data_IF_759462490995
#
_entry.id   IF_759462490995
#
_cell.length_a   1.000
_cell.length_b   1.000
_cell.length_c   1.000
_cell.angle_alpha   90.00
_cell.angle_beta   90.00
_cell.angle_gamma   90.00
#
_symmetry.space_group_name_H-M   'P 1'
#
loop_
_entity.id
_entity.type
_entity.pdbx_description
1 polymer ?
#
# COMPACT_ATOMS: atom_id res chain seq x y z
N UNK A 1 9.67 -20.85 -35.13
CA UNK A 1 8.55 -21.29 -33.65
C UNK A 1 8.44 -19.66 -32.98
N UNK A 2 7.24 -18.74 -34.05
CA UNK A 2 7.15 -17.46 -33.66
C UNK A 2 6.15 -17.51 -32.22
N UNK A 3 6.62 -16.94 -30.55
CA UNK A 3 5.81 -16.75 -29.90
C UNK A 3 4.75 -15.63 -29.80
N UNK A 4 3.58 -15.78 -30.30
CA UNK A 4 2.45 -14.78 -30.11
C UNK A 4 2.59 -14.38 -29.11
N UNK A 5 2.55 -12.80 -29.26
CA UNK A 5 2.73 -12.30 -27.79
C UNK A 5 0.77 -12.18 -26.98
N UNK A 6 0.70 -13.13 -26.39
CA UNK A 6 -0.19 -13.28 -25.30
C UNK A 6 -1.21 -12.37 -25.56
N UNK A 7 -2.34 -12.17 -25.79
CA UNK A 7 -3.98 -11.26 -25.76
C UNK A 7 -4.14 -11.82 -24.03
N UNK A 8 -3.78 -10.70 -23.10
CA UNK A 8 -4.42 -10.94 -21.96
C UNK A 8 -6.36 -10.18 -21.66
N UNK A 9 -6.79 -11.22 -21.26
CA UNK A 9 -8.35 -11.03 -21.64
C UNK A 9 -8.40 -9.09 -20.70
N UNK A 10 -9.29 -8.47 -21.18
CA UNK A 10 -9.89 -7.62 -21.08
C UNK A 10 -10.99 -7.63 -19.62
N UNK A 11 -10.55 -7.18 -18.60
CA UNK A 11 -11.04 -7.36 -17.28
C UNK A 11 -11.36 -5.65 -17.27
N UNK A 12 -12.61 -5.17 -16.94
CA UNK A 12 -12.61 -3.99 -16.01
C UNK A 12 -13.05 -4.09 -14.22
N UNK A 13 -12.23 -3.55 -13.77
CA UNK A 13 -12.15 -2.85 -12.29
C UNK A 13 -11.24 -3.62 -11.48
N UNK A 14 -11.13 -3.30 -10.38
CA UNK A 14 -11.16 -2.34 -9.57
C UNK A 14 -9.97 -1.68 -8.74
N UNK A 15 -8.91 -1.03 -9.18
CA UNK A 15 -7.86 -1.11 -9.01
C UNK A 15 -7.41 -0.69 -7.45
N UNK A 16 -8.38 -0.11 -6.73
CA UNK A 16 -8.60 1.13 -5.78
C UNK A 16 -7.78 -0.07 -4.50
N UNK A 17 -8.37 -1.36 -3.70
CA UNK A 17 -8.31 -1.75 -2.49
C UNK A 17 -6.84 -2.21 -2.08
N UNK A 18 -5.98 -2.69 -2.96
CA UNK A 18 -5.04 -2.97 -2.81
C UNK A 18 -3.95 -1.96 -2.68
N UNK A 19 -4.09 -0.76 -3.32
CA UNK A 19 -3.28 0.59 -3.38
C UNK A 19 -3.74 0.99 -2.14
N UNK A 20 -4.81 1.01 -1.82
CA UNK A 20 -5.14 1.50 -0.35
C UNK A 20 -4.85 0.44 0.95
N UNK A 21 -4.74 -0.57 0.89
CA UNK A 21 -3.67 -1.74 1.61
C UNK A 21 -2.72 -1.14 1.82
N UNK A 22 -1.58 -1.26 0.62
CA UNK A 22 -0.34 -1.08 0.75
C UNK A 22 -0.09 0.16 0.71
N UNK A 23 -1.00 1.21 0.86
CA UNK A 23 -0.58 2.55 1.23
C UNK A 23 -0.68 2.83 2.78
N UNK A 24 -2.20 2.01 3.12
CA UNK A 24 -1.92 2.07 4.76
C UNK A 24 -0.87 1.58 5.42
N UNK A 25 -0.23 0.28 4.92
CA UNK A 25 1.01 -0.41 5.07
C UNK A 25 2.28 0.53 5.57
N UNK A 26 2.24 1.79 5.05
CA UNK A 26 3.94 2.54 5.26
C UNK A 26 3.34 3.83 6.19
N UNK A 27 1.86 4.26 6.10
CA UNK A 27 1.32 4.29 7.59
C UNK A 27 1.56 3.95 9.06
N UNK A 28 1.60 2.30 8.94
CA UNK A 28 1.12 1.23 10.24
C UNK A 28 2.97 1.13 10.31
N UNK A 29 4.14 1.04 9.43
CA UNK A 29 5.13 1.36 9.63
C UNK A 29 6.35 1.95 9.87
N UNK A 30 5.30 3.57 9.93
CA UNK A 30 6.33 4.53 10.89
C UNK A 30 6.25 4.66 12.29
N UNK A 31 5.64 3.67 12.57
CA UNK A 31 4.82 3.84 14.04
C UNK A 31 5.98 3.61 15.68
N UNK A 32 7.12 3.49 14.81
CA UNK A 32 8.01 2.55 15.89
C UNK A 32 9.35 3.35 16.34
N UNK A 33 9.86 4.63 15.88
CA UNK A 33 11.46 5.26 16.32
C UNK A 33 10.82 6.38 16.98
N UNK A 34 10.27 6.15 17.80
CA UNK A 34 10.31 6.61 19.44
C UNK A 34 10.68 5.98 21.10
N UNK A 35 11.69 6.10 20.59
CA UNK A 35 12.15 4.98 22.75
C UNK A 35 11.42 5.81 23.66
N UNK A 36 10.56 4.86 24.08
CA UNK A 36 10.19 4.83 25.92
C UNK A 36 9.36 3.98 26.21
N UNK A 37 9.99 3.54 27.42
CA UNK A 37 9.96 2.24 28.19
C UNK A 37 8.63 2.00 28.80
N UNK A 38 7.71 1.13 28.24
CA UNK A 38 6.47 1.44 28.98
C UNK A 38 6.42 0.05 29.34
N UNK A 39 5.95 -0.17 30.93
CA UNK A 39 5.77 -1.07 32.23
C UNK A 39 4.23 -1.76 31.35
N UNK A 40 4.77 -3.25 31.72
CA UNK A 40 3.43 -4.07 30.85
C UNK A 40 1.86 -3.72 31.82
N UNK A 41 1.13 -3.25 30.44
CA UNK A 41 -0.33 -3.00 30.72
C UNK A 41 -0.82 -2.56 29.66
N UNK A 42 -1.94 -2.63 29.41
CA UNK A 42 -2.77 -3.62 28.77
C UNK A 42 -2.72 -3.62 27.16
N UNK A 43 -3.61 -4.70 26.08
CA UNK A 43 -3.00 -4.70 24.80
C UNK A 43 -3.35 -3.23 23.90
N UNK A 44 -2.30 -3.55 22.91
CA UNK A 44 -2.44 -2.11 22.36
C UNK A 44 -3.08 -1.21 22.35
N UNK A 45 -3.26 -0.39 22.34
CA UNK A 45 -4.33 1.35 22.07
C UNK A 45 -4.26 1.10 20.36
N UNK A 46 -5.27 0.78 20.00
CA UNK A 46 -5.09 1.39 18.49
C UNK A 46 -4.72 2.91 18.46
N UNK A 47 -5.93 3.48 19.19
CA UNK A 47 -5.99 4.83 19.15
C UNK A 47 -4.73 5.53 19.18
N UNK A 48 -3.75 5.10 20.75
CA UNK A 48 -2.65 5.69 20.60
C UNK A 48 -1.30 5.31 19.21
N UNK A 49 -1.59 4.78 18.84
CA UNK A 49 -1.14 3.67 17.80
C UNK A 49 -1.20 4.79 16.55
N UNK A 50 -2.67 4.95 16.08
CA UNK A 50 -3.26 5.32 15.06
C UNK A 50 -2.57 7.16 15.31
N UNK A 51 -2.68 7.51 16.26
CA UNK A 51 -1.83 8.86 16.67
C UNK A 51 -0.50 8.85 16.69
N UNK A 52 -0.11 7.91 17.00
CA UNK A 52 1.43 7.97 16.87
C UNK A 52 1.62 7.86 14.98
N UNK A 53 1.01 7.42 14.67
CA UNK A 53 1.35 7.17 12.92
C UNK A 53 0.47 8.66 12.43
N UNK A 54 -0.32 9.14 12.79
CA UNK A 54 -1.02 10.48 12.69
C UNK A 54 0.40 11.55 12.92
N UNK A 55 0.90 11.39 13.90
CA UNK A 55 2.00 12.34 14.06
C UNK A 55 3.12 11.77 13.02
N UNK A 56 3.44 10.90 12.70
CA UNK A 56 4.27 11.12 11.69
C UNK A 56 4.57 11.64 10.12
N UNK A 57 2.89 10.97 9.62
CA UNK A 57 2.34 11.57 8.59
C UNK A 57 2.49 12.83 8.14
N UNK A 58 2.18 13.64 9.51
CA UNK A 58 2.22 15.28 9.40
C UNK A 58 3.06 15.60 11.16
N UNK A 59 4.07 15.15 11.11
CA UNK A 59 4.81 16.00 12.37
C UNK A 59 5.04 17.87 12.14
N UNK A 60 4.83 18.16 13.23
CA UNK A 60 4.73 19.25 13.60
C UNK A 60 6.47 20.18 13.43
N UNK A 61 6.71 20.48 12.16
CA UNK A 61 7.70 20.64 11.76
C UNK A 61 7.42 20.58 9.91
N UNK A 62 8.85 22.08 9.83
CA UNK A 62 8.78 22.22 8.50
C UNK A 62 9.30 21.20 7.68
N UNK A 63 9.86 20.44 8.01
CA UNK A 63 10.78 19.08 7.49
C UNK A 63 10.56 17.98 7.66
N UNK A 64 9.69 17.26 7.22
CA UNK A 64 9.49 15.40 8.01
C UNK A 64 10.45 14.70 7.27
N UNK A 65 10.36 13.84 7.91
CA UNK A 65 11.95 12.86 8.05
C UNK A 65 11.47 11.85 7.28
N UNK A 66 12.32 11.16 6.14
CA UNK A 66 11.73 10.00 5.49
C UNK A 66 11.75 8.97 6.04
N UNK A 67 10.92 7.77 5.86
CA UNK A 67 11.08 6.80 6.18
C UNK A 67 11.14 5.78 5.11
N UNK A 68 12.34 4.98 5.21
CA UNK A 68 11.86 4.39 3.80
C UNK A 68 12.04 2.50 4.84
N UNK A 69 11.51 1.58 3.87
CA UNK A 69 11.77 0.25 4.06
C UNK A 69 11.67 -0.56 2.67
N UNK A 70 11.93 -2.21 3.02
CA UNK A 70 11.79 -3.27 1.98
C UNK A 70 10.84 -4.23 2.31
N UNK A 71 9.60 -4.26 1.73
CA UNK A 71 8.33 -5.28 2.26
C UNK A 71 8.85 -6.96 1.22
N UNK A 72 9.35 -7.54 1.75
CA UNK A 72 9.63 -8.68 1.35
C UNK A 72 7.94 -9.67 1.23
N UNK A 73 7.91 -9.83 0.24
CA UNK A 73 6.38 -10.44 0.03
C UNK A 73 6.11 -11.92 0.11
N UNK A 74 5.98 -12.84 0.80
CA UNK A 74 5.69 -14.20 1.27
C UNK A 74 4.20 -14.31 1.27
N UNK A 75 3.86 -16.12 0.92
CA UNK A 75 2.62 -16.57 1.27
C UNK A 75 1.38 -16.57 0.44
N UNK A 76 1.79 -15.79 -0.39
CA UNK A 76 1.54 -15.14 -1.81
C UNK A 76 -0.23 -16.14 -2.04
N UNK A 77 -0.54 -16.98 -1.64
CA UNK A 77 -1.38 -17.68 -2.26
C UNK A 77 -2.50 -17.22 -3.05
N UNK A 78 -2.32 -17.57 -4.38
CA UNK A 78 -3.44 -17.09 -5.00
C UNK A 78 -3.28 -15.93 -6.16
N UNK A 79 -1.85 -15.36 -5.78
CA UNK A 79 -1.29 -14.37 -6.65
C UNK A 79 -0.70 -15.49 -7.26
N UNK A 80 0.02 -14.58 -8.70
CA UNK A 80 0.39 -15.79 -9.55
C UNK A 80 2.04 -15.15 -9.49
N UNK A 81 2.60 -16.28 -9.85
CA UNK A 81 4.10 -16.77 -9.02
C UNK A 81 5.32 -16.18 -8.75
N UNK A 82 5.07 -15.01 -9.99
CA UNK A 82 5.87 -13.03 -9.46
C UNK A 82 5.96 -12.93 -7.88
N UNK A 83 4.81 -12.84 -7.16
CA UNK A 83 4.75 -12.29 -6.00
C UNK A 83 5.44 -12.89 -5.16
N UNK A 84 5.91 -14.35 -5.30
CA UNK A 84 6.78 -15.00 -3.87
C UNK A 84 8.22 -14.63 -4.00
N UNK A 85 8.42 -14.15 -3.10
CA UNK A 85 9.93 -13.65 -2.35
C UNK A 85 9.77 -12.19 -3.47
N UNK A 86 8.92 -10.93 -3.86
CA UNK A 86 9.10 -10.66 -4.36
C UNK A 86 9.17 -9.18 -3.59
N UNK A 87 9.98 -8.31 -3.78
CA UNK A 87 11.22 -7.42 -2.92
C UNK A 87 10.21 -5.79 -3.13
N UNK A 88 9.41 -5.61 -2.60
CA UNK A 88 9.15 -3.77 -2.87
C UNK A 88 9.61 -2.75 -1.37
N UNK A 89 10.46 -1.98 -2.81
CA UNK A 89 11.29 -0.96 -2.02
C UNK A 89 10.08 0.36 -1.66
N UNK A 90 9.67 1.04 -0.11
CA UNK A 90 9.23 1.73 -0.13
C UNK A 90 9.68 3.20 0.93
N UNK A 91 9.72 4.24 0.54
CA UNK A 91 9.60 5.13 0.41
C UNK A 91 8.96 6.38 1.06
N UNK A 92 8.79 7.06 1.86
CA UNK A 92 7.72 7.95 2.22
C UNK A 92 8.22 9.44 3.04
N UNK A 93 7.73 10.58 2.82
CA UNK A 93 7.67 11.70 3.54
C UNK A 93 6.62 12.66 3.20
N UNK A 94 5.89 12.50 4.64
CA UNK A 94 4.98 13.44 4.91
C UNK A 94 5.08 15.15 4.28
N UNK A 95 4.15 15.31 3.90
CA UNK A 95 2.69 15.14 3.59
C UNK A 95 2.17 14.51 2.37
N UNK A 96 2.98 14.96 1.54
CA UNK A 96 2.35 14.38 0.27
C UNK A 96 3.86 14.14 -0.82
N UNK A 97 4.54 12.93 -0.32
CA UNK A 97 5.47 12.37 -0.65
C UNK A 97 5.62 10.88 -0.80
N UNK A 98 5.76 10.16 -1.62
CA UNK A 98 5.91 8.85 -1.69
C UNK A 98 6.49 8.21 -2.80
N UNK A 99 7.62 6.45 -2.78
CA UNK A 99 7.97 6.08 -3.87
C UNK A 99 7.99 4.91 -3.50
N UNK A 100 7.57 3.75 -4.19
CA UNK A 100 7.31 2.51 -4.68
C UNK A 100 7.58 1.73 -5.35
N UNK A 101 9.08 1.04 -5.45
CA UNK A 101 9.86 0.59 -6.59
C UNK A 101 9.35 -1.15 -6.30
N UNK A 102 8.72 -1.65 -7.19
CA UNK A 102 8.96 -3.05 -7.07
C UNK A 102 9.30 -3.34 -8.41
N UNK A 103 9.76 -4.95 -8.46
CA UNK A 103 11.07 -5.20 -9.66
C UNK A 103 11.30 -6.55 -9.28
N UNK A 104 11.58 -7.19 -10.38
CA UNK A 104 12.29 -8.52 -10.68
C UNK A 104 13.76 -8.12 -11.16
N UNK A 105 14.40 -9.40 -11.46
CA UNK A 105 15.89 -9.20 -12.27
C UNK A 105 15.82 -8.74 -13.70
N UNK A 106 14.26 -8.57 -14.37
CA UNK A 106 14.21 -8.12 -15.51
C UNK A 106 12.94 -7.23 -15.99
N UNK A 107 12.94 -6.38 -14.93
CA UNK A 107 12.26 -5.23 -14.86
C UNK A 107 11.57 -4.66 -13.80
N UNK A 108 11.69 -2.99 -13.93
CA UNK A 108 11.23 -2.47 -12.70
C UNK A 108 10.26 -1.42 -12.58
N UNK A 109 9.22 -1.62 -11.99
CA UNK A 109 8.11 -0.57 -11.82
C UNK A 109 8.17 0.36 -10.37
N UNK A 110 8.30 1.55 -10.76
CA UNK A 110 8.17 2.62 -9.60
C UNK A 110 6.81 3.55 -9.91
N UNK A 111 6.05 3.50 -8.22
CA UNK A 111 5.15 4.46 -8.28
C UNK A 111 5.64 5.24 -7.90
N UNK A 112 5.36 7.04 -7.38
CA UNK A 112 5.57 7.96 -6.74
C UNK A 112 4.45 8.67 -6.90
N UNK A 113 4.11 10.11 -5.41
CA UNK A 113 3.79 10.97 -5.65
C UNK A 113 4.73 11.81 -4.97
N UNK A 114 4.41 13.39 -5.49
CA UNK A 114 5.22 14.24 -5.28
C UNK A 114 3.88 15.76 -5.15
N UNK A 115 3.49 16.00 -3.98
CA UNK A 115 3.03 16.91 -4.53
C UNK A 115 1.33 16.98 -4.44
N UNK A 116 0.83 17.47 -5.56
CA UNK A 116 -0.59 16.94 -5.99
C UNK A 116 -0.08 16.21 -7.36
N UNK A 117 0.87 15.92 -7.73
CA UNK A 117 0.55 15.06 -8.84
C UNK A 117 1.25 12.78 -8.53
N UNK A 118 1.12 12.54 -9.30
CA UNK A 118 1.14 11.07 -9.40
C UNK A 118 2.05 10.72 -10.46
N UNK A 119 3.02 9.81 -10.41
CA UNK A 119 3.54 9.25 -11.36
C UNK A 119 3.76 7.54 -11.77
N UNK A 120 4.39 7.16 -12.47
CA UNK A 120 4.33 5.53 -12.68
C UNK A 120 5.20 5.67 -14.02
N UNK A 121 6.84 5.07 -13.40
CA UNK A 121 7.84 4.63 -13.93
C UNK A 121 7.99 3.55 -14.70
N UNK A 122 8.56 2.79 -16.14
CA UNK A 122 8.58 1.70 -16.07
C UNK A 122 9.66 1.14 -17.08
N UNK A 123 10.92 0.66 -16.16
CA UNK A 123 12.27 0.79 -16.43
C UNK A 123 12.14 -0.10 -17.67
N UNK A 124 11.89 -1.42 -18.15
CA UNK A 124 11.95 -1.89 -19.36
C UNK A 124 11.18 -1.19 -20.86
N UNK A 125 10.52 0.10 -20.55
CA UNK A 125 9.93 0.32 -21.24
C UNK A 125 10.53 1.93 -21.66
N UNK A 126 11.01 2.36 -20.52
CA UNK A 126 11.47 4.07 -20.32
C UNK A 126 10.26 4.86 -20.18
N UNK A 127 9.40 4.29 -20.02
CA UNK A 127 7.99 4.69 -20.16
C UNK A 127 7.67 5.81 -18.60
N UNK A 128 7.38 7.12 -18.59
CA UNK A 128 7.25 7.69 -17.67
C UNK A 128 5.68 8.69 -18.03
N UNK A 129 4.37 8.12 -16.79
CA UNK A 129 3.17 8.52 -16.80
C UNK A 129 3.59 9.79 -15.24
N UNK A 130 2.34 10.56 -15.46
CA UNK A 130 2.27 11.89 -14.79
C UNK A 130 0.42 12.35 -15.13
N UNK A 131 0.29 12.17 -13.55
CA UNK A 131 -0.94 13.12 -13.49
C UNK A 131 -1.55 13.25 -12.00
N UNK A 132 -2.53 14.56 -12.18
CA UNK A 132 -2.50 14.69 -11.15
C UNK A 132 -3.26 13.75 -10.10
N UNK A 133 -3.31 14.50 -8.98
CA UNK A 133 -4.14 13.67 -7.71
C UNK A 133 -5.66 13.90 -7.62
N UNK A 134 -5.83 12.83 -8.23
CA UNK A 134 -7.95 13.41 -8.68
C UNK A 134 -8.56 14.16 -7.39
N UNK A 135 -9.28 14.79 -7.51
CA UNK A 135 -10.45 15.19 -6.02
C UNK A 135 -11.66 13.98 -6.81
N UNK A 136 -12.32 13.31 -6.28
CA UNK A 136 -12.94 12.56 -6.66
C UNK A 136 -14.34 13.64 -7.15
N UNK A 137 -15.13 13.57 -8.19
CA UNK A 137 -15.85 14.57 -9.08
C UNK A 137 -17.09 14.66 -7.73
N UNK A 138 -17.36 13.79 -6.79
CA UNK A 138 -18.11 14.00 -5.77
C UNK A 138 -17.24 14.92 -4.41
N UNK A 139 -16.25 15.05 -4.26
CA UNK A 139 -15.80 15.52 -3.03
C UNK A 139 -15.42 15.21 -1.94
N UNK A 140 -16.02 13.58 -2.42
CA UNK A 140 -16.42 12.93 -0.70
C UNK A 140 -15.79 11.65 -0.31
N UNK A 141 -15.02 11.14 -2.22
CA UNK A 141 -14.35 9.92 -1.84
C UNK A 141 -12.68 10.12 -1.82
N UNK A 142 -12.20 9.51 -0.98
CA UNK A 142 -10.63 9.71 -0.69
C UNK A 142 -10.24 9.52 -2.05
N UNK A 143 -9.63 10.35 -2.97
CA UNK A 143 -8.59 10.21 -3.76
C UNK A 143 -7.53 9.29 -3.54
N UNK A 144 -7.24 8.61 -4.36
CA UNK A 144 -5.52 7.80 -3.75
C UNK A 144 -4.60 8.26 -3.72
N UNK A 145 -4.56 9.65 -2.82
CA UNK A 145 -3.48 10.39 -2.43
C UNK A 145 -2.79 9.76 -1.56
N UNK A 146 -1.56 8.91 -1.81
CA UNK A 146 -0.43 8.87 -0.99
C UNK A 146 0.68 9.66 -0.59
N UNK A 147 0.81 9.82 0.98
CA UNK A 147 0.42 9.34 2.14
C UNK A 147 -1.31 9.57 2.09
N UNK A 148 -1.37 9.15 3.44
CA UNK A 148 -2.94 8.85 3.70
C UNK A 148 -3.26 10.59 4.61
N UNK A 149 -3.67 11.07 4.42
CA UNK A 149 -4.07 12.34 5.13
C UNK A 149 -4.64 12.43 6.24
N UNK A 150 -4.02 12.77 7.30
CA UNK A 150 -4.34 12.78 9.00
C UNK A 150 -6.19 13.16 9.51
N UNK A 151 -6.66 13.60 8.75
CA UNK A 151 -7.93 13.70 8.72
C UNK A 151 -8.49 11.97 8.45
N UNK A 152 -8.22 11.19 6.97
CA UNK A 152 -8.23 10.15 6.71
C UNK A 152 -8.31 9.01 7.30
N UNK A 153 -7.03 9.05 8.24
CA UNK A 153 -6.48 8.69 9.42
C UNK A 153 -7.61 8.23 10.67
N UNK A 154 -8.49 9.58 10.86
CA UNK A 154 -9.18 9.69 11.85
C UNK A 154 -10.53 8.75 11.78
N UNK A 155 -10.70 8.70 10.70
CA UNK A 155 -11.91 7.78 10.29
C UNK A 155 -12.08 6.28 10.42
N UNK A 156 -10.47 5.79 10.17
CA UNK A 156 -10.80 4.36 10.04
C UNK A 156 -10.84 3.89 11.50
N UNK A 157 -10.98 4.23 12.83
CA UNK A 157 -11.75 3.09 13.56
C UNK A 157 -13.44 2.86 13.52
N UNK A 158 -13.87 4.11 12.76
CA UNK A 158 -15.14 3.65 12.26
C UNK A 158 -15.43 3.19 11.07
N UNK A 159 -14.73 3.18 10.47
CA UNK A 159 -14.51 2.51 9.13
C UNK A 159 -14.33 1.09 9.38
N UNK A 160 -13.96 0.43 10.61
CA UNK A 160 -13.43 -0.65 10.35
C UNK A 160 -13.62 -1.81 11.67
N UNK A 161 -14.14 -2.90 11.32
CA UNK A 161 -14.40 -3.53 12.49
C UNK A 161 -12.25 -4.34 12.53
N UNK A 162 -12.35 -4.26 14.22
CA UNK A 162 -11.28 -4.34 14.75
C UNK A 162 -11.16 -5.76 15.63
N UNK A 163 -10.35 -7.12 15.15
CA UNK A 163 -10.36 -7.56 16.96
C UNK A 163 -8.47 -8.29 17.24
N UNK A 164 -8.59 -7.82 18.30
CA UNK A 164 -7.44 -7.84 19.24
C UNK A 164 -7.18 -9.72 19.46
N UNK A 165 -6.24 -10.00 19.16
CA UNK A 165 -5.98 -11.44 19.64
C UNK A 165 -4.64 -11.44 20.75
N UNK A 166 -4.51 -12.32 21.43
CA UNK A 166 -2.88 -12.57 22.48
C UNK A 166 -2.12 -12.36 21.81
N UNK A 167 -0.84 -12.29 22.52
CA UNK A 167 0.31 -11.50 21.70
C UNK A 167 0.85 -13.17 21.13
N UNK A 168 2.07 -12.89 20.43
CA UNK A 168 2.45 -13.86 19.65
C UNK A 168 3.58 -13.90 19.56
N UNK A 169 4.77 -14.52 19.17
CA UNK A 169 6.02 -14.63 18.95
C UNK A 169 6.12 -14.86 17.49
N UNK A 170 6.78 -13.78 16.39
CA UNK A 170 6.90 -13.49 15.33
C UNK A 170 8.27 -13.09 14.69
N UNK A 171 8.41 -14.59 14.27
CA UNK A 171 10.31 -14.64 13.72
C UNK A 171 11.38 -14.44 14.89
N UNK A 172 10.51 -14.98 16.09
CA UNK A 172 10.97 -14.59 17.72
C UNK A 172 11.02 -13.66 18.60
N UNK A 173 10.43 -12.35 17.48
CA UNK A 173 9.62 -11.08 18.80
C UNK A 173 8.48 -11.29 19.12
N UNK A 174 8.33 -10.32 20.36
CA UNK A 174 7.24 -10.50 20.97
C UNK A 174 6.32 -9.20 20.22
N UNK A 175 4.80 -10.08 20.02
CA UNK A 175 3.76 -9.05 19.32
C UNK A 175 3.15 -8.84 19.66
N UNK A 176 2.26 -8.07 19.38
CA UNK A 176 0.54 -8.06 19.56
C UNK A 176 -0.23 -7.77 18.57
N UNK A 177 -1.01 -8.54 18.43
CA UNK A 177 -1.52 -8.91 17.09
C UNK A 177 -2.87 -8.82 17.21
N UNK A 178 -2.96 -7.88 15.64
CA UNK A 178 -4.83 -7.23 15.73
C UNK A 178 -5.15 -8.08 14.02
N UNK A 179 -6.09 -7.97 14.29
CA UNK A 179 -7.19 -8.01 12.68
C UNK A 179 -7.64 -6.84 12.35
N UNK A 180 -7.72 -6.14 11.58
CA UNK A 180 -9.01 -5.34 10.64
C UNK A 180 -9.44 -5.73 9.75
N UNK A 181 -10.54 -5.07 9.48
CA UNK A 181 -11.46 -5.28 8.09
C UNK A 181 -12.60 -4.24 8.36
N UNK A 182 -12.58 -3.82 6.52
CA UNK A 182 -13.86 -2.66 6.48
C UNK A 182 -15.20 -3.24 7.18
N UNK A 183 -15.87 -2.36 7.40
CA UNK A 183 -17.50 -2.70 7.80
C UNK A 183 -17.90 -2.46 6.70
N UNK A 184 -19.35 -3.24 5.91
CA UNK A 184 -20.18 -2.85 4.96
C UNK A 184 -20.67 -1.61 4.46
N UNK A 185 -20.75 -0.56 5.21
CA UNK A 185 -21.06 1.32 5.32
C UNK A 185 -19.45 1.48 4.46
N UNK A 186 -18.46 1.12 4.97
CA UNK A 186 -17.03 1.52 4.37
C UNK A 186 -16.27 0.90 2.89
N UNK A 187 -17.23 -0.38 2.98
CA UNK A 187 -16.64 -1.10 1.60
C UNK A 187 -17.47 -0.67 0.18
N UNK A 188 -18.84 -0.59 0.94
CA UNK A 188 -20.05 -0.03 0.02
C UNK A 188 -19.54 1.45 -0.64
N UNK A 189 -18.98 1.95 0.32
CA UNK A 189 -18.22 3.71 0.17
C UNK A 189 -17.09 3.47 -0.54
N UNK A 190 -16.08 3.21 -0.39
CA UNK A 190 -14.78 3.18 -1.06
C UNK A 190 -14.67 1.97 -2.01
N UNK A 191 -16.18 1.51 -2.56
CA UNK A 191 -15.86 0.01 -3.02
C UNK A 191 -15.13 -0.73 -3.65
N UNK A 192 -15.04 -1.34 -2.70
CA UNK A 192 -13.47 -2.11 -2.19
C UNK A 192 -14.16 -3.92 -1.66
N UNK A 193 -13.51 -4.94 -1.94
CA UNK A 193 -14.05 -5.95 -1.66
C UNK A 193 -13.54 -6.41 -0.52
N UNK A 194 -14.21 -7.88 0.06
CA UNK A 194 -14.31 -7.94 1.55
C UNK A 194 -12.47 -8.40 1.88
N UNK A 195 -12.07 -7.65 3.06
CA UNK A 195 -10.61 -8.51 2.94
C UNK A 195 -10.40 -8.03 4.65
N UNK A 196 -9.25 -9.02 5.04
CA UNK A 196 -8.74 -8.87 6.71
C UNK A 196 -7.02 -8.36 6.38
N UNK A 197 -6.64 -7.49 7.02
CA UNK A 197 -5.57 -7.13 7.40
C UNK A 197 -5.11 -8.04 8.99
N UNK A 198 -4.32 -9.04 8.98
CA UNK A 198 -3.47 -8.99 10.14
C UNK A 198 -2.05 -8.34 10.47
N UNK A 199 -2.66 -7.51 11.39
CA UNK A 199 -1.11 -6.73 11.77
C UNK A 199 0.19 -7.42 13.22
N UNK A 200 0.77 -7.36 12.78
CA UNK A 200 2.05 -8.15 14.62
C UNK A 200 2.50 -6.96 14.06
N UNK A 201 2.67 -6.19 15.73
CA UNK A 201 3.65 -4.78 16.46
C UNK A 201 4.29 -5.60 17.27
N UNK A 202 5.37 -5.17 16.97
CA UNK A 202 6.32 -5.83 18.06
C UNK A 202 6.19 -4.81 19.08
N UNK A 203 6.27 -5.59 19.89
CA UNK A 203 5.96 -4.64 21.83
C UNK A 203 7.05 -4.15 22.02
N UNK A 204 8.28 -4.10 21.74
CA UNK A 204 9.14 -3.31 22.34
C UNK A 204 9.54 -1.66 21.27
N UNK A 205 8.84 -1.59 20.25
CA UNK A 205 8.93 -0.14 19.61
C UNK A 205 7.51 -0.05 18.84
N UNK A 206 6.70 -0.85 18.69
CA UNK A 206 5.13 -0.83 18.22
C UNK A 206 5.58 -0.59 16.41
N UNK A 207 6.84 -1.28 16.26
CA UNK A 207 6.65 -1.58 14.90
C UNK A 207 6.45 -2.54 14.09
N UNK A 208 5.89 -1.91 12.90
CA UNK A 208 4.99 -3.57 12.05
C UNK A 208 6.53 -4.64 12.14
N UNK A 209 6.26 -5.84 12.51
CA UNK A 209 7.08 -6.67 12.15
C UNK A 209 6.57 -7.80 11.02
N UNK A 210 5.22 -7.94 11.04
CA UNK A 210 4.46 -8.55 9.43
C UNK A 210 3.00 -7.91 9.09
N UNK A 211 2.88 -7.92 8.08
CA UNK A 211 0.77 -7.90 7.90
C UNK A 211 0.66 -8.60 6.69
N UNK A 212 -0.34 -9.21 6.90
CA UNK A 212 -1.05 -10.27 6.37
C UNK A 212 -2.19 -9.63 5.64
N UNK A 213 -2.77 -10.18 4.29
CA UNK A 213 -3.87 -9.63 4.03
C UNK A 213 -4.65 -10.90 3.40
N UNK A 214 -5.61 -11.06 3.71
CA UNK A 214 -6.41 -12.00 3.30
C UNK A 214 -8.17 -12.03 2.62
N UNK A 215 -8.08 -11.99 1.88
CA UNK A 215 -9.43 -12.27 1.27
C UNK A 215 -10.26 -13.08 1.70
N UNK A 216 -11.47 -12.64 2.43
CA UNK A 216 -12.99 -13.76 2.64
C UNK A 216 -13.68 -14.40 1.60
N UNK A 217 -13.54 -13.35 0.51
CA UNK A 217 -14.37 -14.08 -0.95
C UNK A 217 -13.54 -15.22 -1.39
N UNK A 218 -12.24 -15.61 -1.08
CA UNK A 218 -11.37 -16.69 -1.74
C UNK A 218 -10.13 -17.04 -1.15
N UNK A 219 -9.47 -18.12 -1.59
CA UNK A 219 -8.55 -18.90 -0.83
C UNK A 219 -6.90 -17.71 -1.27
N UNK A 220 -7.02 -16.55 -0.98
CA UNK A 220 -6.26 -15.29 -1.53
C UNK A 220 -5.40 -14.91 -0.31
N UNK A 221 -4.19 -15.16 0.11
CA UNK A 221 -3.32 -14.50 1.12
C UNK A 221 -2.09 -13.87 0.60
N UNK A 222 -1.80 -12.84 1.62
CA UNK A 222 -0.20 -12.53 1.07
C UNK A 222 0.31 -12.16 2.40
N UNK A 223 1.69 -11.96 2.69
CA UNK A 223 2.48 -11.37 3.98
C UNK A 223 3.61 -10.70 3.52
N UNK A 224 3.39 -10.11 3.74
CA UNK A 224 4.17 -8.60 3.90
C UNK A 224 5.26 -8.74 5.01
N UNK A 225 6.56 -8.44 4.86
CA UNK A 225 8.00 -8.79 5.55
C UNK A 225 8.35 -7.43 5.58
N UNK A 226 8.06 -6.31 6.35
CA UNK A 226 9.34 -5.48 6.86
C UNK A 226 10.65 -5.31 6.91
N UNK A 227 11.46 -5.37 6.08
CA UNK A 227 13.19 -5.07 6.33
C UNK A 227 13.88 -3.62 6.02
N UNK A 228 14.74 -3.83 6.86
CA UNK A 228 15.60 -2.49 6.63
C UNK A 228 14.74 -1.03 6.80
N UNK A 229 13.98 -1.34 7.54
CA UNK A 229 13.39 0.00 8.47
C UNK A 229 13.81 1.12 8.94
N UNK A 230 14.31 2.07 8.40
CA UNK A 230 15.02 3.00 8.87
C UNK A 230 14.30 4.64 8.57
N UNK A 231 14.64 5.73 9.48
CA UNK A 231 14.27 7.28 8.65
C UNK A 231 15.66 8.12 9.02
N UNK A 232 15.29 8.90 7.77
CA UNK A 232 16.32 9.49 7.08
C UNK A 232 15.63 10.82 7.49
N UNK A 233 17.03 11.74 7.06
CA UNK A 233 16.06 13.35 7.34
C UNK A 233 15.56 13.54 5.93
N UNK A 234 14.80 14.58 6.29
CA UNK A 234 13.93 15.31 4.86
C UNK A 234 14.92 15.27 4.06
N UNK A 235 13.95 14.66 2.90
CA UNK A 235 14.95 14.70 1.14
C UNK A 235 14.47 16.15 0.56
N UNK A 236 15.51 16.15 -0.58
CA UNK A 236 15.10 17.53 -1.51
C UNK A 236 14.28 17.17 -2.26
N UNK A 237 13.26 17.69 -2.97
CA UNK A 237 12.06 17.47 -3.67
C UNK A 237 12.37 16.39 -5.38
N UNK A 238 13.67 16.82 -5.71
CA UNK A 238 14.41 15.77 -6.82
C UNK A 238 14.39 14.32 -6.45
N UNK A 239 14.46 14.05 -5.48
CA UNK A 239 14.28 12.05 -5.05
C UNK A 239 12.82 12.12 -5.09
N UNK A 240 11.58 12.77 -5.53
CA UNK A 240 10.72 12.30 -5.65
C UNK A 240 9.90 12.48 -6.85
N UNK A 241 10.63 13.39 -7.94
CA UNK A 241 10.02 13.08 -9.04
C UNK A 241 10.39 11.59 -9.88
N UNK A 242 9.98 11.35 -10.94
CA UNK A 242 9.69 10.36 -11.89
C UNK A 242 10.95 10.35 -12.58
N UNK A 243 11.89 9.19 -12.60
CA UNK A 243 13.25 9.62 -13.40
C UNK A 243 12.98 10.06 -14.79
N UNK A 244 14.06 10.55 -15.35
CA UNK A 244 14.18 11.03 -16.62
C UNK A 244 13.56 10.46 -17.63
N UNK A 245 12.85 10.73 -18.66
CA UNK A 245 13.07 9.57 -19.72
C UNK A 245 13.53 9.65 -20.94
N UNK A 246 14.01 8.84 -21.00
CA UNK A 246 14.64 8.41 -22.36
C UNK A 246 14.35 9.66 -23.24
N UNK A 247 15.60 9.73 -24.18
CA UNK A 247 15.22 11.24 -24.81
C UNK A 247 14.18 10.64 -26.52
N UNK A 248 14.29 9.18 -26.62
CA UNK A 248 12.92 9.15 -27.66
C UNK A 248 11.75 8.77 -26.98
N UNK A 249 11.13 8.92 -25.89
CA UNK A 249 10.24 7.97 -25.68
C UNK A 249 9.25 9.07 -24.44
N UNK A 250 7.64 9.06 -25.59
CA UNK A 250 7.02 10.30 -24.73
C UNK A 250 6.34 10.26 -23.40
N UNK A 251 6.08 11.51 -22.76
CA UNK A 251 5.80 11.33 -21.09
C UNK A 251 4.36 11.20 -21.52
N UNK A 252 3.89 10.36 -20.80
CA UNK A 252 2.21 10.32 -21.24
C UNK A 252 1.52 10.88 -20.27
N UNK A 253 0.73 11.72 -20.55
CA UNK A 253 -0.32 12.78 -19.31
C UNK A 253 -1.56 12.55 -19.39
N UNK A 254 -1.46 12.20 -18.36
CA UNK A 254 -3.49 12.30 -17.66
C UNK A 254 -3.71 10.59 -17.18
N UNK A 255 -4.96 11.16 -15.98
CA UNK A 255 -5.17 10.25 -15.33
C UNK A 255 -6.16 8.60 -16.06
N UNK A 256 -6.70 8.99 -17.45
CA UNK A 256 -6.84 8.22 -17.80
C UNK A 256 -5.81 7.07 -18.31
N UNK A 257 -4.90 7.53 -19.10
CA UNK A 257 -3.10 7.02 -19.23
C UNK A 257 -2.39 6.24 -18.04
N UNK A 258 -2.47 6.70 -16.92
CA UNK A 258 -1.86 6.04 -15.78
C UNK A 258 -3.31 5.59 -14.79
N UNK A 259 -4.64 5.62 -15.30
CA UNK A 259 -5.56 4.38 -14.74
C UNK A 259 -5.32 3.08 -15.46
N UNK A 260 -4.97 3.55 -17.39
CA UNK A 260 -5.15 2.62 -17.99
C UNK A 260 -3.94 1.45 -18.26
N UNK A 261 -2.82 2.09 -17.06
CA UNK A 261 -1.44 1.47 -17.19
C UNK A 261 -1.36 1.14 -15.83
N UNK A 262 -1.98 1.57 -14.67
CA UNK A 262 -1.81 0.40 -13.57
C UNK A 262 -2.58 -0.59 -13.46
N UNK A 263 -3.39 -1.05 -14.50
CA UNK A 263 -4.36 -1.62 -14.87
C UNK A 263 -4.10 -3.32 -15.48
N UNK A 264 -2.55 -3.42 -15.46
CA UNK A 264 -1.85 -4.45 -15.67
C UNK A 264 -1.02 -4.75 -13.97
N UNK A 265 -0.09 -4.05 -13.76
CA UNK A 265 0.88 -4.67 -12.39
C UNK A 265 -0.19 -3.99 -10.89
N UNK A 266 -1.08 -3.41 -11.15
CA UNK A 266 -2.30 -3.07 -10.33
C UNK A 266 -3.23 -4.14 -9.90
N UNK A 267 -4.02 -4.07 -11.08
CA UNK A 267 -5.10 -4.95 -11.45
C UNK A 267 -4.74 -6.03 -11.13
N UNK A 268 -3.38 -6.20 -11.31
CA UNK A 268 -2.98 -8.22 -10.64
C UNK A 268 -3.02 -8.29 -9.71
N UNK A 269 -2.80 -6.84 -8.47
CA UNK A 269 -2.71 -7.49 -7.62
C UNK A 269 -4.38 -6.82 -6.95
N UNK A 270 -5.30 -6.30 -7.86
CA UNK A 270 -6.95 -5.55 -7.36
C UNK A 270 -7.66 -7.15 -8.03
N UNK A 271 -7.23 -7.40 -9.38
CA UNK A 271 -8.15 -8.25 -9.90
C UNK A 271 -7.96 -9.98 -8.99
N UNK A 272 -6.84 -10.04 -8.36
CA UNK A 272 -6.70 -10.90 -7.21
C UNK A 272 -7.57 -10.43 -5.42
N UNK A 273 -8.14 -9.87 -5.24
CA UNK A 273 -8.54 -9.17 -4.45
C UNK A 273 -10.24 -8.85 -4.48
N UNK A 274 -10.95 -8.90 -5.97
CA UNK A 274 -12.20 -9.30 -6.28
C UNK A 274 -12.86 -9.75 -7.23
N UNK A 275 -13.68 -10.89 -6.84
CA UNK A 275 -14.86 -11.31 -7.54
C UNK A 275 -14.67 -12.22 -8.80
N UNK A 276 -15.25 -13.83 -8.58
CA UNK A 276 -16.13 -14.12 -10.05
C UNK A 276 -17.27 -14.33 -8.98
N UNK A 277 -18.31 -14.06 -9.50
CA UNK A 277 -18.68 -15.53 -11.20
C UNK A 277 -19.56 -14.89 -12.03
N UNK A 278 -19.08 -14.95 -13.13
CA UNK A 278 -19.67 -14.62 -13.96
C UNK A 278 -20.49 -16.11 -14.38
N UNK A 279 -22.29 -15.64 -14.10
CA UNK A 279 -23.01 -17.04 -14.54
C UNK A 279 -23.40 -17.60 -13.83
N UNK A 280 -24.18 -18.09 -12.66
CA UNK A 280 -25.52 -18.54 -12.66
C UNK A 280 -26.23 -18.34 -13.87
N UNK A 281 -26.01 -18.73 -14.71
CA UNK A 281 -26.89 -18.93 -16.06
C UNK A 281 -27.12 -20.54 -16.13
N UNK A 282 -28.28 -21.20 -15.49
CA UNK A 282 -28.90 -22.17 -16.27
C UNK A 282 -29.61 -22.30 -17.49
N UNK A 283 -29.30 -21.88 -18.90
CA UNK A 283 -29.73 -22.70 -20.15
C UNK A 283 -28.81 -22.71 -21.23
#
# INVERSE_FOLDING_TARGET
MGLSPGRFPRYRWKVRSFILSICLLPAILACGLGGGAVAAEPRPDWTRTLERLGGWLDPAGTHPPVVTCRLRLTEAKGFPAGFHDATVDVALQAPDRCRLGWGTNRSRVEFGRAGPRVWLWEAASGRVIVAPVGTSADGLRPSVGLPVPQAALRWLPSACNWTNFPDTRVAGEPCATTSVWPTPAARDWLGIDDFRVTVWLRLSDGLPQAMRWQSTAGNRSLTAWPTALRTELAAPSSRWQPPAPSAEKAVATGEAALRRRLAPPVAFLAQEFGAIPADADGR
#
